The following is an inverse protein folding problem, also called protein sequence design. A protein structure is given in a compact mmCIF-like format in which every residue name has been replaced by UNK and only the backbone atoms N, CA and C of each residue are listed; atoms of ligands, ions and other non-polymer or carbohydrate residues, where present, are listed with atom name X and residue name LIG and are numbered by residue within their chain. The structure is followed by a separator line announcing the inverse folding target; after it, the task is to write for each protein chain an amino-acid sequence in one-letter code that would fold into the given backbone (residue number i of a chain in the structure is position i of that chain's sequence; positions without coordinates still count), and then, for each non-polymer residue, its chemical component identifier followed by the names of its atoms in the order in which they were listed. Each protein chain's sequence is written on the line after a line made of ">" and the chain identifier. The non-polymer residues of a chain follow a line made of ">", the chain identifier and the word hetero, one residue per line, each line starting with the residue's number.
data_IF_862211625025
#
_entry.id   IF_862211625025
#
_cell.length_a   1.000
_cell.length_b   1.000
_cell.length_c   1.000
_cell.angle_alpha   90.00
_cell.angle_beta   90.00
_cell.angle_gamma   90.00
#
_symmetry.space_group_name_H-M   'P 1'
#
loop_
_entity.id
_entity.type
_entity.pdbx_description
1 polymer ?
#
# COMPACT_ATOMS: atom_id res chain seq x y z
N UNK A 1 2.06 -12.99 -10.21
CA UNK A 1 2.20 -12.87 -8.45
C UNK A 1 2.56 -11.87 -7.56
N UNK A 2 2.06 -11.56 -6.96
CA UNK A 2 2.41 -10.57 -5.94
C UNK A 2 2.83 -11.14 -4.41
N UNK A 3 3.96 -10.46 -4.06
CA UNK A 3 5.01 -10.50 -2.67
C UNK A 3 5.40 -9.37 -1.89
N UNK A 4 5.18 -8.69 -1.22
CA UNK A 4 6.09 -8.28 -0.38
C UNK A 4 7.93 -8.72 0.18
N UNK A 5 8.56 -7.94 -0.25
CA UNK A 5 9.87 -8.46 0.50
C UNK A 5 10.32 -8.38 1.76
N UNK A 6 10.53 -6.74 1.76
CA UNK A 6 10.74 -6.54 3.04
C UNK A 6 9.88 -4.95 3.57
N UNK A 7 10.13 -4.50 4.20
CA UNK A 7 9.43 -3.00 4.57
C UNK A 7 10.69 -2.34 5.68
N UNK A 8 11.56 -1.58 5.38
CA UNK A 8 12.40 -0.92 6.07
C UNK A 8 11.72 0.54 6.46
N UNK A 9 12.18 0.52 7.87
CA UNK A 9 11.65 2.13 8.71
C UNK A 9 12.80 2.74 9.19
N UNK A 10 12.89 3.83 8.89
CA UNK A 10 14.40 4.88 9.25
C UNK A 10 13.60 5.85 9.52
N UNK A 11 14.30 6.01 10.81
CA UNK A 11 13.87 7.19 12.16
C UNK A 11 14.80 8.59 11.61
N UNK A 12 14.36 9.37 12.42
CA UNK A 12 15.17 10.95 12.19
C UNK A 12 17.03 10.83 12.35
N UNK A 13 16.82 9.50 12.83
CA UNK A 13 18.57 9.58 13.95
C UNK A 13 19.14 8.45 13.09
N UNK A 14 18.82 7.74 11.42
CA UNK A 14 18.97 7.08 10.56
C UNK A 14 19.19 5.76 11.26
N UNK A 15 18.51 5.54 12.25
CA UNK A 15 18.40 3.90 12.58
C UNK A 15 17.13 2.79 11.65
N UNK A 16 17.30 1.95 11.53
CA UNK A 16 17.00 1.48 10.60
C UNK A 16 16.00 0.20 11.24
N UNK A 17 14.95 -0.16 11.03
CA UNK A 17 14.02 -1.50 11.37
C UNK A 17 13.63 -2.17 10.11
N UNK A 18 14.12 -3.20 9.88
CA UNK A 18 13.90 -4.21 8.82
C UNK A 18 12.80 -5.58 8.80
N UNK A 19 11.78 -5.59 8.38
CA UNK A 19 10.62 -6.66 8.22
C UNK A 19 11.09 -7.32 7.29
N UNK A 20 11.89 -8.65 7.35
CA UNK A 20 11.26 -9.64 5.85
C UNK A 20 10.35 -10.53 5.59
N UNK A 21 9.71 -10.44 4.58
CA UNK A 21 8.90 -11.28 4.64
C UNK A 21 9.03 -12.42 3.52
N UNK A 22 8.55 -13.90 3.90
CA UNK A 22 8.83 -15.54 3.63
C UNK A 22 7.42 -15.28 2.21
N UNK A 23 8.11 -16.48 1.71
CA UNK A 23 6.72 -16.71 0.72
C UNK A 23 5.88 -17.54 1.71
N UNK A 24 4.78 -17.12 0.88
CA UNK A 24 3.71 -18.02 2.04
C UNK A 24 3.15 -16.99 2.69
N UNK A 25 2.39 -17.55 4.16
CA UNK A 25 1.81 -17.17 4.86
C UNK A 25 3.00 -16.52 6.34
N UNK A 26 2.73 -15.34 6.64
CA UNK A 26 3.67 -14.77 7.50
C UNK A 26 2.26 -14.04 8.77
N UNK A 27 2.58 -14.34 9.98
CA UNK A 27 2.38 -14.51 10.86
C UNK A 27 3.33 -13.68 12.36
N UNK A 28 2.81 -12.72 12.02
CA UNK A 28 2.66 -11.34 12.91
C UNK A 28 2.55 -11.73 14.45
N UNK A 29 3.36 -11.87 15.81
CA UNK A 29 2.51 -12.51 16.92
C UNK A 29 3.44 -11.15 17.50
N UNK A 30 2.80 -11.10 18.62
CA UNK A 30 2.55 -10.11 19.78
C UNK A 30 1.90 -9.64 20.69
N UNK A 31 2.11 -9.47 22.18
CA UNK A 31 1.04 -8.84 23.45
C UNK A 31 0.20 -7.97 22.60
N UNK A 32 -1.13 -7.59 23.51
CA UNK A 32 -2.20 -6.87 23.37
C UNK A 32 -1.14 -5.34 22.92
N UNK A 33 -1.54 -4.54 22.27
CA UNK A 33 -1.09 -3.01 22.55
C UNK A 33 0.24 -2.96 22.00
N UNK A 34 0.92 -4.19 21.36
CA UNK A 34 1.73 -4.05 20.73
C UNK A 34 1.82 -3.73 19.17
N UNK A 35 1.48 -3.14 18.87
CA UNK A 35 1.33 -1.94 17.66
C UNK A 35 1.11 -3.01 16.36
N UNK A 36 0.46 -4.44 16.46
CA UNK A 36 0.20 -5.28 14.93
C UNK A 36 -0.78 -4.80 14.35
N UNK A 37 -1.59 -3.92 14.75
CA UNK A 37 -3.54 -3.17 14.14
C UNK A 37 -2.39 -2.30 13.75
N UNK A 38 -1.16 -1.12 13.99
CA UNK A 38 -0.68 -0.11 13.40
C UNK A 38 0.13 -0.40 12.30
N UNK A 39 0.83 -1.98 12.76
CA UNK A 39 1.74 -2.50 11.28
C UNK A 39 0.78 -2.94 10.31
N UNK A 40 -0.10 -3.54 10.47
CA UNK A 40 -1.39 -3.46 9.20
C UNK A 40 -1.69 -2.43 8.56
N UNK A 41 -2.12 -0.95 9.32
CA UNK A 41 -2.36 0.04 9.06
C UNK A 41 -1.06 0.93 8.26
N UNK A 42 -0.45 0.37 8.56
CA UNK A 42 1.08 1.30 7.94
C UNK A 42 1.22 0.38 6.75
N UNK A 43 1.39 -1.16 6.71
CA UNK A 43 1.26 -1.85 4.98
C UNK A 43 0.09 -0.96 4.20
N UNK A 44 -1.22 -0.75 4.25
CA UNK A 44 -2.13 0.01 4.01
C UNK A 44 -1.78 1.13 3.69
N UNK A 45 -0.79 2.05 3.61
CA UNK A 45 -0.03 3.56 4.03
C UNK A 45 1.03 3.64 2.60
N UNK A 46 1.55 2.33 2.69
CA UNK A 46 2.56 2.05 1.56
C UNK A 46 2.10 1.90 0.67
N UNK A 47 0.83 1.38 0.69
CA UNK A 47 0.08 0.93 -0.72
C UNK A 47 -1.03 2.30 -0.97
N UNK A 48 -0.99 3.59 -0.83
CA UNK A 48 -1.37 4.56 -0.62
C UNK A 48 -2.46 4.91 -0.16
N UNK A 49 -2.39 4.41 1.02
CA UNK A 49 -3.87 4.68 1.97
C UNK A 49 -3.05 6.48 2.29
N UNK A 50 -4.62 7.03 2.39
CA UNK A 50 -4.77 8.65 3.03
C UNK A 50 -3.98 8.26 4.37
N UNK A 51 -4.62 7.26 5.10
CA UNK A 51 -3.91 7.18 6.47
C UNK A 51 -2.79 8.29 7.11
N UNK A 52 -3.22 9.59 7.61
CA UNK A 52 -2.40 10.63 8.15
C UNK A 52 -1.76 9.57 9.65
N UNK A 53 -0.53 9.23 9.14
CA UNK A 53 0.75 8.61 10.26
C UNK A 53 1.05 9.67 11.36
N UNK A 54 1.25 11.08 10.89
CA UNK A 54 2.09 12.18 11.50
C UNK A 54 1.38 12.40 12.69
N UNK A 55 0.25 11.87 13.70
CA UNK A 55 -0.17 12.56 14.39
C UNK A 55 0.02 10.87 15.31
N UNK A 56 0.72 10.20 14.76
CA UNK A 56 0.49 8.79 15.76
C UNK A 56 1.98 8.85 16.59
N UNK A 57 2.32 8.37 17.73
CA UNK A 57 2.69 8.28 18.41
C UNK A 57 3.73 7.00 18.18
N UNK A 58 3.54 6.28 17.71
CA UNK A 58 4.59 5.17 16.91
C UNK A 58 5.48 5.71 16.09
N UNK A 59 5.00 6.73 15.25
CA UNK A 59 5.63 7.14 13.81
C UNK A 59 6.17 8.49 14.45
N UNK A 60 6.20 9.11 15.23
CA UNK A 60 6.61 10.31 15.53
C UNK A 60 7.93 10.82 15.35
N UNK A 61 9.09 9.80 15.29
CA UNK A 61 10.70 9.46 14.93
C UNK A 61 10.96 9.03 13.17
N UNK A 62 9.53 8.72 13.14
CA UNK A 62 9.64 8.13 11.60
C UNK A 62 10.35 8.96 10.41
N UNK A 63 11.49 8.74 9.71
CA UNK A 63 11.75 9.71 8.63
C UNK A 63 11.06 9.33 7.36
N UNK A 64 10.98 8.40 6.80
CA UNK A 64 10.79 7.18 6.27
C UNK A 64 10.66 5.78 5.78
N UNK A 65 9.73 5.70 5.38
CA UNK A 65 9.68 3.91 5.28
C UNK A 65 9.85 3.56 3.80
N UNK A 66 10.75 2.62 3.52
CA UNK A 66 11.20 1.76 2.26
C UNK A 66 10.39 0.43 2.07
N UNK A 67 9.90 0.51 0.90
CA UNK A 67 8.82 -1.13 1.00
C UNK A 67 9.40 -1.69 -0.18
N UNK A 68 9.98 -2.70 -0.60
CA UNK A 68 10.47 -4.24 -1.85
C UNK A 68 9.01 -4.61 -1.90
N UNK A 69 8.57 -4.62 -3.08
CA UNK A 69 7.46 -5.61 -3.22
C UNK A 69 7.70 -6.46 -4.64
N UNK A 70 7.25 -7.43 -4.59
CA UNK A 70 7.78 -8.08 -6.05
C UNK A 70 5.88 -8.51 -6.86
N UNK A 71 5.76 -7.92 -8.09
CA UNK A 71 4.58 -8.23 -9.04
C UNK A 71 5.18 -9.02 -10.02
N UNK A 72 4.61 -10.27 -10.70
CA UNK A 72 4.94 -10.69 -11.59
C UNK A 72 6.22 -10.70 -12.51
N UNK A 73 7.23 -11.37 -11.54
CA UNK A 73 8.86 -11.30 -11.80
C UNK A 73 9.45 -10.16 -11.23
N UNK A 74 8.93 -8.43 -12.08
CA UNK A 74 9.68 -7.25 -11.32
C UNK A 74 9.89 -6.56 -10.15
N UNK A 75 10.70 -6.15 -9.66
CA UNK A 75 10.38 -5.45 -8.33
C UNK A 75 10.63 -4.57 -8.40
N UNK A 76 9.33 -3.76 -7.31
CA UNK A 76 9.76 -2.58 -6.87
C UNK A 76 9.75 -1.81 -5.61
N UNK A 77 11.12 -0.71 -5.30
CA UNK A 77 10.70 -0.12 -4.62
C UNK A 77 10.03 1.15 -4.39
N UNK A 78 9.23 1.09 -3.13
CA UNK A 78 8.53 2.74 -2.61
C UNK A 78 9.06 2.99 -1.54
N UNK A 79 8.78 4.41 -1.47
CA UNK A 79 9.48 5.05 -0.29
C UNK A 79 7.87 5.89 -0.08
N UNK A 80 7.90 6.40 1.33
CA UNK A 80 6.77 7.28 1.51
C UNK A 80 7.69 7.67 2.79
N UNK A 81 7.24 8.97 3.17
CA UNK A 81 7.48 10.12 4.18
C UNK A 81 6.62 10.21 5.16
N UNK A 82 6.58 11.04 5.80
CA UNK A 82 5.63 11.56 6.71
C UNK A 82 4.83 12.74 6.25
N UNK A 83 5.61 13.36 5.14
CA UNK A 83 5.43 14.64 4.22
C UNK A 83 4.44 13.29 2.64
N UNK A 84 3.12 13.73 2.42
CA UNK A 84 2.36 12.49 1.96
C UNK A 84 2.79 13.20 0.43
N UNK A 85 3.58 14.59 0.43
CA UNK A 85 3.58 14.68 -1.03
C UNK A 85 5.16 14.85 -1.32
N UNK A 86 5.63 14.24 -0.60
CA UNK A 86 7.17 13.52 -0.83
C UNK A 86 7.42 11.82 -0.69
N UNK A 87 7.35 11.25 -2.30
CA UNK A 87 6.84 10.04 -2.12
C UNK A 87 8.31 9.69 -3.36
N UNK A 88 8.53 7.95 -3.54
CA UNK A 88 9.31 7.82 -4.76
C UNK A 88 9.03 6.52 -5.00
N UNK A 89 9.22 5.93 -6.16
CA UNK A 89 8.65 4.76 -7.43
C UNK A 89 9.41 4.09 -7.76
N UNK A 90 10.46 2.88 -7.97
CA UNK A 90 11.54 2.79 -8.60
C UNK A 90 11.77 1.55 -8.96
N UNK A 91 11.96 1.00 -9.90
CA UNK A 91 11.93 -0.64 -10.35
C UNK A 91 13.86 -1.02 -10.14
N UNK A 92 13.95 -1.98 -9.21
CA UNK A 92 14.91 -2.47 -8.80
C UNK A 92 15.73 -3.04 -10.02
N UNK A 93 15.27 -3.80 -10.80
CA UNK A 93 15.85 -4.66 -12.26
C UNK A 93 16.11 -3.26 -13.21
N UNK A 94 15.93 -2.15 -13.15
CA UNK A 94 16.27 -1.24 -14.20
C UNK A 94 17.71 -0.32 -14.01
N UNK A 95 18.35 -0.46 -14.74
CA UNK A 95 19.50 0.65 -14.29
C UNK A 95 20.13 2.20 -14.15
N UNK A 96 18.16 2.75 -14.95
CA UNK A 96 18.40 3.88 -15.11
C UNK A 96 17.35 4.69 -14.73
N UNK A 97 16.75 4.13 -13.34
CA UNK A 97 15.82 5.11 -13.14
C UNK A 97 15.85 6.42 -12.30
N UNK A 98 15.17 7.69 -12.82
CA UNK A 98 15.16 8.75 -12.01
C UNK A 98 15.04 8.36 -10.56
N UNK A 99 15.85 8.41 -9.44
CA UNK A 99 15.07 9.01 -7.80
C UNK A 99 14.49 9.78 -8.02
N UNK A 100 13.53 10.17 -8.93
CA UNK A 100 12.81 11.72 -8.80
C UNK A 100 11.82 11.23 -7.44
N UNK A 101 11.68 12.81 -6.87
CA UNK A 101 10.20 12.99 -5.69
C UNK A 101 8.96 12.93 -6.73
N UNK A 102 7.96 12.29 -6.12
CA UNK A 102 6.61 12.10 -6.69
C UNK A 102 5.74 12.57 -5.79
N UNK A 103 4.73 13.40 -6.45
CA UNK A 103 3.14 12.97 -5.30
C UNK A 103 2.96 12.21 -5.16
N UNK A 104 1.85 12.68 -4.48
CA UNK A 104 0.65 11.53 -4.14
C UNK A 104 -0.22 11.06 -4.79
N UNK A 105 -0.31 11.61 -5.79
CA UNK A 105 -1.11 11.87 -7.27
C UNK A 105 -0.38 10.34 -8.14
N UNK A 106 0.73 10.87 -8.36
CA UNK A 106 1.40 10.15 -9.25
C UNK A 106 1.99 8.79 -8.39
N UNK A 107 2.12 9.02 -7.27
CA UNK A 107 2.62 7.84 -6.48
C UNK A 107 1.17 6.59 -6.44
N UNK A 108 -0.13 7.08 -6.62
CA UNK A 108 -1.04 6.26 -6.80
C UNK A 108 -1.21 6.00 -8.24
N UNK A 109 -1.26 6.50 -8.74
CA UNK A 109 -1.03 6.32 -10.84
C UNK A 109 -0.31 5.05 -10.62
N UNK A 110 1.26 5.18 -10.10
CA UNK A 110 2.36 3.97 -10.46
C UNK A 110 1.71 2.91 -10.10
N UNK A 111 1.29 3.12 -8.76
CA UNK A 111 0.74 1.86 -8.24
C UNK A 111 -0.15 1.49 -8.73
N UNK A 112 -1.24 1.61 -9.37
CA UNK A 112 -2.37 1.63 -10.03
C UNK A 112 -1.85 0.65 -11.69
N UNK A 113 -1.05 1.52 -12.05
CA UNK A 113 -0.08 0.87 -13.44
C UNK A 113 -0.09 -0.18 -13.10
N UNK A 114 0.76 -0.62 -11.87
CA UNK A 114 1.64 -2.03 -11.71
C UNK A 114 0.55 -3.49 -11.77
N UNK A 115 -0.36 -2.93 -10.33
CA UNK A 115 -1.66 -4.00 -10.57
C UNK A 115 -3.04 -4.11 -11.41
N UNK A 116 -2.94 -3.07 -12.18
CA UNK A 116 -3.92 -2.97 -13.25
C UNK A 116 -3.43 -2.28 -14.68
N UNK A 117 -2.53 -3.46 -15.37
CA UNK A 117 -1.85 -2.68 -16.41
C UNK A 117 -3.27 -2.51 -18.01
N UNK A 118 -4.19 -3.11 -17.43
CA UNK A 118 -5.19 -2.33 -18.50
C UNK A 118 -5.69 -1.22 -18.28
N UNK A 119 -5.30 0.19 -18.16
CA UNK A 119 -5.54 1.34 -18.15
C UNK A 119 -6.54 1.58 -18.60
N UNK A 120 -7.05 0.63 -19.86
CA UNK A 120 -8.01 1.07 -21.30
C UNK A 120 -9.30 1.06 -20.47
N UNK A 121 -9.57 -0.25 -19.81
CA UNK A 121 -10.37 -1.15 -19.14
C UNK A 121 -11.14 -0.32 -18.20
N UNK A 122 -9.62 0.58 -17.27
CA UNK A 122 -10.58 1.00 -16.35
C UNK A 122 -10.62 2.25 -16.57
N UNK A 123 -10.18 3.44 -17.74
CA UNK A 123 -11.18 4.24 -18.00
C UNK A 123 -12.41 4.25 -18.48
N UNK A 124 -13.16 3.32 -19.25
CA UNK A 124 -13.94 2.62 -19.89
C UNK A 124 -15.10 2.41 -18.35
N UNK A 125 -14.49 1.92 -17.20
CA UNK A 125 -15.27 1.56 -15.69
C UNK A 125 -15.25 2.71 -15.72
N UNK A 126 -14.54 3.96 -15.31
CA UNK A 126 -14.48 5.30 -14.76
C UNK A 126 -15.36 6.02 -15.39
N UNK A 127 -15.71 6.01 -16.85
CA UNK A 127 -16.32 6.59 -17.42
C UNK A 127 -17.97 6.43 -17.16
N UNK A 128 -18.41 4.85 -17.03
CA UNK A 128 -19.29 4.06 -16.67
C UNK A 128 -20.31 4.32 -15.23
N UNK A 129 -19.29 4.66 -14.27
CA UNK A 129 -19.43 4.35 -12.75
C UNK A 129 -19.27 5.67 -12.15
N UNK A 130 -18.91 7.14 -12.79
CA UNK A 130 -19.10 8.31 -12.46
C UNK A 130 -18.01 8.06 -10.96
N UNK A 131 -17.08 6.98 -10.61
CA UNK A 131 -16.36 7.41 -9.79
C UNK A 131 -15.14 6.88 -10.03
N UNK A 132 -14.22 7.15 -8.85
CA UNK A 132 -12.41 6.86 -9.69
C UNK A 132 -12.23 5.81 -8.76
N UNK A 133 -12.04 4.26 -9.70
CA UNK A 133 -11.44 3.17 -9.18
C UNK A 133 -9.63 3.62 -8.82
N UNK A 134 -9.53 2.91 -7.50
CA UNK A 134 -8.54 3.76 -7.31
C UNK A 134 -7.69 2.14 -6.66
N UNK A 135 -6.11 1.72 -6.98
CA UNK A 135 -5.92 0.92 -6.69
C UNK A 135 -6.40 0.44 -5.13
N UNK A 136 -6.90 0.95 -4.71
CA UNK A 136 -7.35 0.50 -3.18
C UNK A 136 -8.66 -0.46 -3.17
N UNK A 137 -9.44 0.19 -4.22
CA UNK A 137 -10.50 -0.80 -4.48
C UNK A 137 -10.29 -2.09 -4.73
N UNK A 138 -9.27 -2.28 -5.32
CA UNK A 138 -9.02 -4.00 -6.20
C UNK A 138 -7.85 -4.08 -4.16
N UNK A 139 -7.47 -3.49 -3.13
CA UNK A 139 -7.17 -3.97 -2.04
C UNK A 139 -7.90 -4.34 -0.64
N UNK A 140 -9.01 -3.91 -1.21
CA UNK A 140 -10.53 -3.98 -0.20
C UNK A 140 -10.78 -5.50 0.03
N UNK A 141 -10.32 -6.39 -1.21
CA UNK A 141 -10.64 -8.15 -0.95
C UNK A 141 -8.96 -8.35 0.09
N UNK A 142 -7.97 -7.89 0.00
CA UNK A 142 -6.91 -8.30 0.37
C UNK A 142 -6.24 -7.80 1.96
N UNK A 143 -7.25 -6.69 2.52
CA UNK A 143 -7.32 -6.30 3.59
C UNK A 143 -8.34 -5.98 4.21
N UNK A 144 -8.10 -7.26 5.30
CA UNK A 144 -9.51 -7.49 6.20
C UNK A 144 -8.54 -7.39 7.61
N UNK A 145 -9.25 -6.15 8.02
CA UNK A 145 -9.24 -4.87 9.59
C UNK A 145 -9.97 -5.80 10.25
N UNK A 146 -9.92 -5.62 11.82
CA UNK A 146 -10.34 -6.60 12.74
C UNK A 146 -11.89 -6.64 12.70
N UNK A 147 -12.24 -5.26 12.43
CA UNK A 147 -13.61 -5.46 11.97
C UNK A 147 -14.29 -6.06 11.20
N UNK A 148 -13.38 -6.57 10.45
CA UNK A 148 -13.80 -7.58 8.98
C UNK A 148 -14.24 -9.08 8.38
N UNK A 149 -13.86 -9.50 10.06
CA UNK A 149 -13.80 -10.94 10.33
C UNK A 149 -15.12 -11.47 9.91
N UNK A 150 -14.57 -12.31 9.08
CA UNK A 150 -15.87 -13.52 8.75
C UNK A 150 -16.95 -13.35 8.00
N UNK A 151 -17.40 -12.15 8.04
CA UNK A 151 -18.66 -11.79 7.40
C UNK A 151 -18.98 -11.22 6.14
N UNK A 152 -19.28 -12.18 5.04
CA UNK A 152 -19.41 -11.78 4.00
C UNK A 152 -20.32 -10.54 3.87
N UNK A 153 -21.53 -10.40 4.42
CA UNK A 153 -22.15 -9.05 4.07
C UNK A 153 -21.69 -8.06 4.46
N UNK A 154 -20.68 -7.29 5.36
CA UNK A 154 -19.51 -6.63 5.40
C UNK A 154 -19.10 -5.98 4.26
N UNK A 155 -18.74 -7.09 3.31
CA UNK A 155 -18.46 -6.47 1.97
C UNK A 155 -19.48 -5.80 1.04
N UNK A 156 -20.56 -6.48 1.15
CA UNK A 156 -21.40 -5.67 0.30
C UNK A 156 -22.41 -4.78 0.62
N UNK A 157 -22.19 -4.26 2.34
CA UNK A 157 -23.04 -3.71 2.66
C UNK A 157 -21.90 -1.82 3.06
N UNK A 158 -20.68 -2.09 2.83
CA UNK A 158 -20.08 -0.53 3.31
C UNK A 158 -19.43 -0.47 2.22
N UNK A 159 -19.55 -0.57 1.16
CA UNK A 159 -18.81 0.47 0.06
C UNK A 159 -19.73 0.34 -1.05
N UNK A 160 -20.06 1.76 -1.76
CA UNK A 160 -20.43 1.56 -3.34
C UNK A 160 -19.53 1.08 -4.15
N UNK A 161 -18.69 1.20 -4.26
CA UNK A 161 -16.52 0.90 -4.05
C UNK A 161 -16.76 -0.27 -5.08
N UNK A 162 -17.16 -1.56 -3.91
CA UNK A 162 -17.30 -2.51 -3.91
C UNK A 162 -18.60 -3.39 -4.76
N UNK A 163 -19.69 -2.52 -4.67
CA UNK A 163 -21.04 -3.19 -5.80
C UNK A 163 -20.72 -2.98 -7.23
N UNK A 164 -19.39 -2.17 -7.65
CA UNK A 164 -19.34 -1.69 -8.76
C UNK A 164 -18.07 -2.67 -9.41
N UNK A 165 -17.06 -2.62 -8.64
CA UNK A 165 -16.34 -3.77 -8.68
C UNK A 165 -16.32 -5.32 -9.32
N UNK A 166 -17.75 -5.57 -8.60
CA UNK A 166 -18.56 -7.06 -8.87
C UNK A 166 -19.43 -7.31 -9.95
N UNK A 167 -19.74 -5.70 -10.99
CA UNK A 167 -20.58 -5.76 -12.01
C UNK A 167 -19.86 -5.81 -12.93
#
# INVERSE_FOLDING_TARGET
>A
MFKILNLNLINVNKEEYTYSFKAGINFFKGKNDSGKTEFYKFIDFMFGSSYDISNIPWYENLEKAVMVFQKDGIKYKIVRTKNSNINYFDYIDEPNYDNNEIDFEEYKAKLMAVFSPNEKNLRELRAFIDEDITYRTFTLFNFLGETRQGVVNDFFDKSHEIKYALK
#
